data_IF_354158382213
#
_entry.id   IF_354158382213
#
_cell.length_a   1.000
_cell.length_b   1.000
_cell.length_c   1.000
_cell.angle_alpha   90.00
_cell.angle_beta   90.00
_cell.angle_gamma   90.00
#
_symmetry.space_group_name_H-M   'P 1'
#
loop_
_entity.id
_entity.type
_entity.pdbx_description
1 polymer ?
#
# COMPACT_ATOMS: atom_id res chain seq x y z
N UNK A 1 -8.57 -12.41 0.16
CA UNK A 1 -7.50 -11.98 1.10
C UNK A 1 -6.50 -12.97 1.43
N UNK A 2 -5.32 -11.97 1.44
CA UNK A 2 -3.89 -12.74 1.55
C UNK A 2 -3.32 -12.64 -0.17
N UNK A 3 -4.08 -11.97 -1.04
CA UNK A 3 -3.68 -11.56 -2.04
C UNK A 3 -2.19 -10.89 -1.97
N UNK A 4 -1.18 -11.24 -2.63
CA UNK A 4 0.13 -10.46 -2.49
C UNK A 4 0.70 -9.82 -4.00
N UNK A 5 0.62 -8.41 -3.64
CA UNK A 5 1.28 -7.76 -4.81
C UNK A 5 2.59 -7.38 -5.02
N UNK A 6 3.44 -8.12 -6.15
CA UNK A 6 4.71 -7.80 -5.62
C UNK A 6 5.02 -6.39 -6.49
N UNK A 7 5.76 -5.82 -5.79
CA UNK A 7 6.39 -4.00 -6.27
C UNK A 7 7.74 -4.46 -6.28
N UNK A 8 8.49 -3.57 -6.83
CA UNK A 8 9.79 -2.92 -7.22
C UNK A 8 10.68 -2.92 -5.61
N UNK A 9 11.84 -3.56 -5.16
CA UNK A 9 12.20 -3.19 -3.69
C UNK A 9 13.11 -1.59 -4.20
N UNK A 10 12.80 -1.23 -5.19
CA UNK A 10 13.23 0.80 -4.84
C UNK A 10 12.13 1.14 -4.98
N UNK A 11 10.66 1.28 -4.63
CA UNK A 11 9.77 1.78 -3.78
C UNK A 11 10.02 1.98 -2.14
N UNK A 12 10.63 1.10 -1.56
CA UNK A 12 10.75 1.17 -0.05
C UNK A 12 10.09 0.29 0.71
N UNK A 13 8.73 -0.87 -0.24
CA UNK A 13 8.17 -1.28 0.02
C UNK A 13 8.44 -3.09 -0.17
N UNK A 14 8.17 -3.98 0.53
CA UNK A 14 8.54 -5.48 0.03
C UNK A 14 6.92 -5.33 -0.55
N UNK A 15 6.71 -6.95 -0.60
CA UNK A 15 5.22 -7.15 -1.35
C UNK A 15 3.78 -6.93 -0.32
N UNK A 16 3.11 -5.88 -1.22
CA UNK A 16 2.16 -5.63 -0.56
C UNK A 16 1.14 -6.84 -0.34
N UNK A 17 0.22 -6.90 0.60
CA UNK A 17 -0.57 -7.83 1.10
C UNK A 17 -2.20 -6.59 1.25
N UNK A 18 -3.02 -7.72 0.66
CA UNK A 18 -4.43 -7.32 0.87
C UNK A 18 -5.11 -7.88 1.71
N UNK A 19 -4.92 -6.90 2.78
CA UNK A 19 -5.38 -7.59 4.50
C UNK A 19 -7.37 -7.47 4.25
N UNK A 20 -8.04 -6.35 3.48
CA UNK A 20 -9.57 -6.50 3.16
C UNK A 20 -9.49 -6.03 2.29
N UNK A 21 -10.86 -6.42 1.55
CA UNK A 21 -11.74 -5.25 0.27
C UNK A 21 -13.01 -4.74 1.57
N UNK A 22 -13.50 -4.02 1.52
CA UNK A 22 -14.64 -3.35 2.19
C UNK A 22 -15.48 -2.38 0.99
N UNK A 23 -16.92 -2.27 0.77
CA UNK A 23 -17.19 -1.34 0.19
C UNK A 23 -16.87 -0.11 -0.04
N UNK A 24 -16.05 0.59 1.01
CA UNK A 24 -15.58 1.56 0.99
C UNK A 24 -13.82 1.78 1.06
N UNK A 25 -13.31 0.87 1.20
CA UNK A 25 -11.98 1.00 1.10
C UNK A 25 -11.12 -0.39 1.07
N UNK A 26 -9.77 -0.54 0.15
CA UNK A 26 -8.95 -1.62 0.31
C UNK A 26 -7.81 -1.47 1.88
N UNK A 27 -7.70 -2.23 2.56
CA UNK A 27 -7.07 -2.53 3.48
C UNK A 27 -5.63 -3.36 3.09
N UNK A 28 -4.23 -2.66 2.96
CA UNK A 28 -3.52 -3.52 2.54
C UNK A 28 -2.31 -3.04 3.56
N UNK A 29 -1.25 -3.98 3.87
CA UNK A 29 -0.35 -4.39 5.00
C UNK A 29 1.09 -4.37 3.63
N UNK A 30 2.72 -4.10 3.54
CA UNK A 30 3.48 -4.23 3.56
C UNK A 30 4.73 -4.08 4.03
N UNK A 31 5.43 -4.96 4.23
CA UNK A 31 6.71 -4.59 4.97
C UNK A 31 7.59 -3.64 4.85
N UNK A 32 8.75 -2.90 5.22
CA UNK A 32 9.60 -1.95 4.79
C UNK A 32 11.05 -2.36 4.59
N UNK A 33 11.22 -1.95 3.49
CA UNK A 33 12.83 -2.87 3.04
C UNK A 33 14.24 -1.57 3.21
N UNK A 34 13.63 -0.47 3.44
CA UNK A 34 14.25 0.37 4.44
C UNK A 34 14.10 1.49 4.96
N UNK A 35 14.49 2.35 5.72
CA UNK A 35 15.05 3.32 6.65
C UNK A 35 13.73 4.29 6.86
N UNK A 36 13.19 4.51 5.77
CA UNK A 36 12.04 6.22 5.34
C UNK A 36 11.06 4.98 5.02
N UNK A 37 9.79 5.77 5.46
CA UNK A 37 8.29 5.83 5.04
C UNK A 37 7.78 7.07 5.03
N UNK A 38 7.03 7.58 3.88
CA UNK A 38 5.89 8.34 3.57
C UNK A 38 4.86 8.14 2.83
N UNK A 39 3.91 8.66 3.14
CA UNK A 39 2.52 8.29 2.53
C UNK A 39 1.80 9.46 2.37
N UNK A 40 1.16 9.81 1.20
CA UNK A 40 0.44 10.19 0.91
C UNK A 40 -0.84 9.99 0.18
N UNK A 41 -1.88 10.72 0.70
CA UNK A 41 -3.22 10.70 0.07
C UNK A 41 -4.67 9.23 0.39
N UNK A 42 -3.34 8.19 0.75
CA UNK A 42 -4.06 6.93 1.40
C UNK A 42 -4.00 7.39 3.23
N UNK A 43 -4.69 6.88 3.78
CA UNK A 43 -4.60 7.05 5.56
C UNK A 43 -4.34 5.39 5.75
N UNK A 44 -3.18 6.02 6.70
CA UNK A 44 -2.03 4.66 7.14
C UNK A 44 -1.07 5.28 7.51
N UNK A 45 -0.57 4.44 8.43
CA UNK A 45 0.48 4.45 9.69
C UNK A 45 1.78 3.71 9.68
N UNK A 46 3.00 3.87 9.45
CA UNK A 46 4.47 3.14 9.58
C UNK A 46 4.72 2.59 11.11
N UNK A 47 4.54 1.54 11.25
CA UNK A 47 4.96 1.10 12.64
C UNK A 47 6.27 0.18 12.67
N UNK A 48 7.24 0.65 12.90
CA UNK A 48 8.59 -0.01 13.30
C UNK A 48 8.50 -0.92 14.34
N UNK A 49 8.07 -2.26 14.05
CA UNK A 49 8.55 -3.44 14.87
C UNK A 49 9.96 -3.26 15.58
N UNK A 50 9.73 -3.51 16.94
CA UNK A 50 10.95 -3.95 17.59
C UNK A 50 12.18 -4.65 17.50
N UNK A 51 12.00 -5.52 16.55
CA UNK A 51 12.71 -6.50 15.52
C UNK A 51 13.56 -5.98 14.20
N UNK A 52 13.60 -4.99 14.05
CA UNK A 52 14.13 -4.23 12.76
C UNK A 52 13.26 -4.55 11.48
N UNK A 53 12.06 -5.30 11.49
CA UNK A 53 11.25 -5.36 10.46
C UNK A 53 10.12 -4.05 10.68
N UNK A 54 10.54 -3.06 9.76
CA UNK A 54 9.01 -1.94 9.94
C UNK A 54 7.92 -2.29 8.99
N UNK A 55 6.80 -2.25 9.24
CA UNK A 55 5.36 -2.55 8.49
C UNK A 55 4.63 -1.35 8.32
N UNK A 56 3.72 -1.33 7.18
CA UNK A 56 2.69 -0.30 7.04
C UNK A 56 1.72 -0.75 6.76
N UNK A 57 0.74 -0.57 7.67
CA UNK A 57 -0.86 -0.89 7.10
C UNK A 57 -1.42 0.44 6.06
N UNK A 58 -1.45 0.47 4.96
CA UNK A 58 -2.45 1.40 4.18
C UNK A 58 -4.43 0.74 4.00
N UNK A 59 -4.83 2.21 4.42
CA UNK A 59 -6.55 1.72 3.80
C UNK A 59 -6.68 3.22 2.71
N UNK A 60 -7.02 2.58 1.62
CA UNK A 60 -7.13 3.23 0.41
C UNK A 60 -8.55 3.60 0.00
N UNK A 61 -9.12 4.24 -0.25
CA UNK A 61 -10.31 4.96 -1.01
C UNK A 61 -10.41 4.58 -2.46
N UNK A 62 -11.60 4.28 -3.23
CA UNK A 62 -11.81 4.41 -4.52
C UNK A 62 -11.05 6.07 -4.83
N UNK A 63 -10.80 5.94 -6.10
CA UNK A 63 -10.00 6.87 -6.72
C UNK A 63 -9.38 8.02 -6.20
N UNK A 64 -8.83 7.39 -5.28
CA UNK A 64 -7.82 8.03 -4.10
C UNK A 64 -6.09 7.60 -4.86
N UNK A 65 -5.27 8.57 -4.85
CA UNK A 65 -3.94 7.83 -5.34
C UNK A 65 -2.81 8.47 -4.29
N UNK A 66 -2.26 7.75 -4.05
CA UNK A 66 -1.65 7.70 -3.05
C UNK A 66 0.05 8.01 -3.36
N UNK A 67 0.63 8.38 -2.94
CA UNK A 67 2.25 8.66 -3.21
C UNK A 67 2.83 8.04 -2.07
N UNK A 68 3.83 6.70 -2.41
CA UNK A 68 4.78 5.93 -1.06
C UNK A 68 6.28 6.44 -1.32
N UNK A 69 6.69 7.22 -0.50
CA UNK A 69 8.12 7.34 -0.31
C UNK A 69 8.39 8.30 -1.51
N UNK A 70 7.61 9.01 -1.96
CA UNK A 70 7.75 10.27 -3.66
C UNK A 70 8.12 9.86 -4.51
N UNK A 71 8.10 8.10 -4.90
CA UNK A 71 8.75 6.85 -5.93
C UNK A 71 7.48 6.32 -6.59
N UNK A 72 6.55 6.27 -6.03
CA UNK A 72 5.50 5.06 -6.26
C UNK A 72 4.36 5.72 -6.20
N UNK A 73 2.92 5.61 -7.34
CA UNK A 73 1.92 5.80 -6.83
C UNK A 73 0.80 4.64 -7.14
N UNK A 74 0.16 4.79 -5.98
CA UNK A 74 -1.00 3.73 -5.48
C UNK A 74 -2.33 4.10 -6.13
N UNK A 75 -2.85 4.00 -6.87
CA UNK A 75 -4.57 4.03 -6.82
C UNK A 75 -5.46 2.77 -6.92
N UNK A 76 -6.36 3.14 -6.25
CA UNK A 76 -7.71 2.33 -6.22
C UNK A 76 -8.42 2.25 -7.44
N UNK A 77 -8.44 1.78 -8.50
CA UNK A 77 -9.00 2.41 -9.76
C UNK A 77 -10.33 1.93 -9.13
N UNK A 78 -11.02 1.06 -8.76
CA UNK A 78 -12.44 0.30 -8.66
C UNK A 78 -12.34 -0.92 -7.31
N UNK A 79 -13.25 -0.61 -6.44
CA UNK A 79 -13.45 -1.56 -5.70
C UNK A 79 -15.09 -2.80 -5.70
N UNK A 80 -14.91 -4.17 -6.32
CA UNK A 80 -15.95 -4.42 -6.18
C UNK A 80 -16.24 -5.29 -5.27
N UNK A 81 -17.43 -6.50 -5.01
CA UNK A 81 -17.38 -6.94 -3.47
C UNK A 81 -16.17 -7.79 -2.86
N UNK A 82 -15.69 -8.15 -4.08
CA UNK A 82 -14.67 -9.12 -3.38
C UNK A 82 -13.02 -8.81 -4.34
N UNK A 83 -13.24 -7.70 -4.91
CA UNK A 83 -12.33 -7.57 -5.81
C UNK A 83 -11.99 -5.74 -5.96
N UNK A 84 -10.77 -6.28 -5.88
CA UNK A 84 -10.00 -4.24 -6.24
C UNK A 84 -8.94 -4.54 -7.10
N UNK A 85 -9.20 -3.49 -8.02
CA UNK A 85 -8.04 -3.35 -9.25
C UNK A 85 -7.31 -2.17 -8.90
N UNK A 86 -6.50 -2.12 -8.48
CA UNK A 86 -5.08 -1.12 -7.94
C UNK A 86 -3.98 -1.27 -9.31
N UNK A 87 -3.95 0.24 -9.54
CA UNK A 87 -2.70 0.85 -10.79
C UNK A 87 -1.67 0.86 -9.43
N UNK A 88 -0.44 0.63 -9.78
CA UNK A 88 0.76 0.87 -9.57
C UNK A 88 1.56 1.27 -10.35
N UNK A 89 2.54 2.64 -10.28
CA UNK A 89 3.44 3.55 -11.10
C UNK A 89 4.21 3.99 -10.43
N UNK A 90 5.18 4.33 -11.07
CA UNK A 90 6.60 5.28 -10.50
C UNK A 90 5.85 6.44 -10.37
N UNK A 91 6.07 7.42 -9.00
CA UNK A 91 5.65 8.63 -8.94
C UNK A 91 6.50 9.95 -9.76
N UNK A 92 5.80 10.82 -10.53
CA UNK A 92 6.10 11.65 -11.63
C UNK A 92 5.64 12.58 -12.26
#
# INVERSE_FOLDING_TARGET
>A
MGDVVAVPERYGLGPIEVTAITAAAVEMAAPLTGSGYSVSGCSGGGGVSSQGGGGVGMSCKVGSVATINDVMSLEVVKIGDTVAVLRIEPAG
#
